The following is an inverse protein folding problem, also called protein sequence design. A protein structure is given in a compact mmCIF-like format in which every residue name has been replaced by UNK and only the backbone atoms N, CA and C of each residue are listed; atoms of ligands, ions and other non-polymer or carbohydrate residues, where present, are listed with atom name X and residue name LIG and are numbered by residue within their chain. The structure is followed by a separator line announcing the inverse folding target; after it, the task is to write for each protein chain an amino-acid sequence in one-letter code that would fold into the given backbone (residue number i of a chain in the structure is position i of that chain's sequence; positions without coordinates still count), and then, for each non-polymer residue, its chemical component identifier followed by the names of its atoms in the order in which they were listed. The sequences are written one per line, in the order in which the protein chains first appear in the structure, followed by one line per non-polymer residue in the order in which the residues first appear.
data_IF_279883007006
#
_entry.id   IF_279883007006
#
_cell.length_a   1.000
_cell.length_b   1.000
_cell.length_c   1.000
_cell.angle_alpha   90.00
_cell.angle_beta   90.00
_cell.angle_gamma   90.00
#
_symmetry.space_group_name_H-M   'P 1'
#
loop_
_entity.id
_entity.type
_entity.pdbx_description
1 polymer ?
#
# COMPACT_ATOMS: atom_id res chain seq x y z
N UNK A 1 -18.86 11.49 -11.55
CA UNK A 1 -17.95 12.59 -11.11
C UNK A 1 -16.79 12.97 -11.46
N UNK A 2 -15.97 11.76 -11.66
CA UNK A 2 -14.75 11.72 -12.79
C UNK A 2 -14.47 12.03 -14.25
N UNK A 3 -13.89 13.10 -14.43
CA UNK A 3 -13.70 12.85 -15.78
C UNK A 3 -12.12 12.52 -16.74
N UNK A 4 -11.06 12.46 -15.73
CA UNK A 4 -10.12 11.61 -16.11
C UNK A 4 -9.26 11.53 -14.28
N UNK A 5 -8.85 10.65 -14.62
CA UNK A 5 -7.78 9.34 -16.03
C UNK A 5 -9.41 8.31 -15.85
N UNK A 6 -9.67 7.88 -17.01
CA UNK A 6 -10.33 6.98 -16.83
C UNK A 6 -10.63 5.68 -16.49
N UNK A 7 -9.00 5.43 -16.64
CA UNK A 7 -8.72 4.13 -16.01
C UNK A 7 -7.21 4.37 -15.68
N UNK A 8 -6.49 3.82 -14.27
CA UNK A 8 -5.46 4.07 -13.60
C UNK A 8 -4.74 2.57 -13.34
N UNK A 9 -3.41 2.46 -13.01
CA UNK A 9 -2.92 1.03 -11.93
C UNK A 9 -2.51 1.42 -11.13
N UNK A 10 -3.48 0.88 -10.03
CA UNK A 10 -3.42 1.85 -8.37
C UNK A 10 -2.38 0.76 -7.99
N UNK A 11 -1.48 -0.12 -9.10
CA UNK A 11 -0.85 -1.40 -8.63
C UNK A 11 -0.69 -2.46 -7.28
N UNK A 12 0.18 -2.83 -6.96
CA UNK A 12 -0.81 -3.36 -5.79
C UNK A 12 0.64 -4.55 -5.24
N UNK A 13 0.83 -4.56 -4.13
CA UNK A 13 1.44 -5.56 -3.66
C UNK A 13 1.13 -7.36 -2.87
N UNK A 14 2.10 -8.05 -3.40
CA UNK A 14 1.53 -9.38 -3.46
C UNK A 14 3.19 -10.08 -3.39
N UNK A 15 3.13 -11.39 -2.43
CA UNK A 15 4.52 -12.06 -1.82
C UNK A 15 4.19 -12.30 -0.65
N UNK A 16 5.80 -13.41 -0.21
CA UNK A 16 5.35 -13.56 0.93
C UNK A 16 6.84 -12.63 1.92
N UNK A 17 6.56 -12.40 3.04
CA UNK A 17 7.74 -11.44 3.47
C UNK A 17 8.96 -12.49 3.91
N UNK A 18 10.27 -12.32 3.41
CA UNK A 18 11.23 -12.97 3.76
C UNK A 18 11.71 -12.47 5.29
N UNK A 19 12.30 -13.86 5.99
CA UNK A 19 12.54 -13.85 7.22
C UNK A 19 13.62 -12.53 7.94
N UNK A 20 14.29 -11.93 6.61
CA UNK A 20 15.71 -11.26 6.71
C UNK A 20 14.85 -10.44 5.50
N UNK A 21 14.03 -9.35 6.12
CA UNK A 21 13.40 -8.02 5.44
C UNK A 21 14.84 -6.83 5.81
N UNK A 22 15.26 -6.37 4.32
CA UNK A 22 16.02 -5.55 4.60
C UNK A 22 15.65 -4.31 4.62
N UNK A 23 16.10 -2.85 4.98
CA UNK A 23 15.79 -1.63 5.06
C UNK A 23 14.47 -1.44 4.01
N UNK A 24 14.24 -1.83 3.11
CA UNK A 24 13.44 -1.70 2.42
C UNK A 24 11.59 -1.57 2.26
N UNK A 25 11.84 -2.64 3.53
CA UNK A 25 10.29 -2.96 3.94
C UNK A 25 9.53 -2.10 5.06
N UNK A 26 9.02 -1.35 5.53
CA UNK A 26 8.88 -0.76 6.59
C UNK A 26 8.98 -0.93 7.84
N UNK A 27 9.06 -0.93 8.84
CA UNK A 27 9.57 -1.42 10.29
C UNK A 27 10.37 -2.98 10.15
N UNK A 28 11.32 -2.91 10.37
CA UNK A 28 12.19 -4.34 9.54
C UNK A 28 12.24 -5.25 11.02
N UNK A 29 12.29 -4.30 11.83
CA UNK A 29 12.72 -5.37 13.52
C UNK A 29 11.27 -5.94 13.86
N UNK A 30 9.92 -5.15 14.06
CA UNK A 30 8.50 -5.78 14.35
C UNK A 30 8.62 -7.24 13.39
N UNK A 31 8.96 -6.70 12.25
CA UNK A 31 8.49 -8.02 10.54
C UNK A 31 9.27 -8.90 11.19
N UNK A 32 10.70 -8.20 11.58
CA UNK A 32 11.29 -10.05 11.39
C UNK A 32 11.14 -10.85 13.03
N UNK A 33 10.87 -10.09 14.18
CA UNK A 33 10.31 -10.79 15.40
C UNK A 33 9.22 -11.70 15.24
N UNK A 34 8.01 -11.02 14.30
CA UNK A 34 6.62 -11.60 14.56
C UNK A 34 7.14 -12.99 12.81
N UNK A 35 8.35 -12.75 12.45
CA UNK A 35 8.59 -13.74 11.51
C UNK A 35 8.92 -14.57 12.35
N UNK A 36 9.91 -14.52 13.32
CA UNK A 36 10.60 -15.77 14.46
C UNK A 36 9.98 -16.36 15.06
N UNK A 37 8.54 -15.55 15.31
CA UNK A 37 7.77 -16.07 16.48
C UNK A 37 7.20 -17.56 15.74
N UNK A 38 6.56 -16.69 14.23
CA UNK A 38 5.93 -17.79 13.68
C UNK A 38 6.44 -19.15 12.97
N UNK A 39 7.73 -18.85 12.58
CA UNK A 39 8.75 -19.72 12.59
C UNK A 39 8.87 -20.67 13.25
N UNK A 40 9.42 -20.54 14.58
CA UNK A 40 10.41 -20.89 15.85
C UNK A 40 9.50 -21.36 16.80
N UNK A 41 8.36 -20.27 17.54
CA UNK A 41 7.93 -20.70 18.66
C UNK A 41 6.38 -20.88 18.60
N UNK A 42 5.63 -20.11 17.82
CA UNK A 42 4.20 -19.98 18.03
C UNK A 42 3.48 -19.78 16.36
N UNK A 43 3.06 -21.15 15.80
CA UNK A 43 2.37 -20.74 14.01
C UNK A 43 0.74 -20.14 14.26
N UNK A 44 0.66 -20.33 15.45
CA UNK A 44 -0.95 -19.36 15.23
C UNK A 44 -0.85 -18.34 15.26
N UNK A 45 0.96 -17.09 15.17
CA UNK A 45 0.73 -15.90 14.89
C UNK A 45 0.77 -16.23 13.44
N UNK A 46 0.60 -15.06 13.10
CA UNK A 46 0.34 -14.99 11.81
C UNK A 46 1.69 -14.29 11.06
N UNK A 47 2.47 -14.76 9.51
CA UNK A 47 3.26 -14.38 9.08
C UNK A 47 3.02 -12.69 8.63
N UNK A 48 3.41 -11.60 8.74
CA UNK A 48 3.84 -10.55 8.36
C UNK A 48 3.34 -10.50 6.60
N UNK A 49 2.09 -9.18 6.49
CA UNK A 49 1.56 -9.35 5.25
C UNK A 49 2.52 -8.09 4.28
N UNK A 50 2.87 -8.27 3.07
CA UNK A 50 3.14 -7.59 2.08
C UNK A 50 2.51 -6.34 1.53
N UNK A 51 2.93 -4.93 2.11
CA UNK A 51 2.19 -3.90 1.83
C UNK A 51 2.84 -3.08 1.42
N UNK A 52 2.00 -2.03 0.95
CA UNK A 52 3.14 -0.75 0.06
C UNK A 52 3.81 0.11 1.15
N UNK A 53 4.65 0.29 1.04
CA UNK A 53 5.45 0.63 1.98
C UNK A 53 5.34 2.72 1.59
N UNK A 54 5.13 2.56 0.98
CA UNK A 54 5.29 4.34 -0.07
C UNK A 54 3.73 4.06 -0.74
N UNK A 55 3.76 5.46 -1.52
CA UNK A 55 2.34 5.67 -1.98
C UNK A 55 3.26 7.09 -2.83
N UNK A 56 1.93 7.23 -3.96
CA UNK A 56 2.50 8.19 -5.06
C UNK A 56 0.99 8.52 -5.23
N UNK A 57 0.66 10.25 -5.05
CA UNK A 57 -0.73 10.69 -5.75
C UNK A 57 -1.22 10.23 -7.03
N UNK A 58 -2.03 10.74 -7.22
CA UNK A 58 -3.15 10.42 -8.38
C UNK A 58 -3.71 11.85 -8.76
N UNK A 59 -3.69 12.72 -10.08
CA UNK A 59 -4.51 13.83 -10.51
C UNK A 59 -5.16 13.04 -11.02
N UNK A 60 -6.49 13.69 -10.75
CA UNK A 60 -7.77 13.34 -11.17
C UNK A 60 -8.76 15.07 -11.31
N UNK A 61 -9.38 14.87 -12.63
CA UNK A 61 -10.53 15.77 -13.24
C UNK A 61 -11.49 15.35 -12.71
N UNK A 62 -12.46 15.95 -11.89
CA UNK A 62 -13.66 15.70 -11.55
C UNK A 62 -14.48 17.01 -11.69
N UNK A 63 -15.92 16.46 -12.19
CA UNK A 63 -17.38 17.22 -12.10
C UNK A 63 -17.60 17.45 -10.13
N UNK A 64 -17.68 19.31 -9.76
CA UNK A 64 -18.16 19.07 -8.71
C UNK A 64 -19.79 19.00 -8.05
N UNK A 65 -20.27 19.08 -7.00
CA UNK A 65 -21.44 19.34 -6.53
C UNK A 65 -22.50 20.56 -7.48
N UNK A 66 -21.76 21.69 -7.51
CA UNK A 66 -22.36 22.79 -8.15
C UNK A 66 -21.90 23.06 -9.65
N UNK A 67 -21.56 21.58 -10.56
CA UNK A 67 -21.39 21.88 -11.63
C UNK A 67 -20.36 21.64 -12.37
N UNK A 68 -19.05 22.62 -11.36
CA UNK A 68 -17.68 23.14 -12.31
C UNK A 68 -16.89 21.92 -12.12
N UNK A 69 -15.56 22.36 -13.18
CA UNK A 69 -14.39 21.33 -13.25
C UNK A 69 -13.42 21.64 -11.99
N UNK A 70 -12.81 20.69 -11.52
CA UNK A 70 -11.97 20.86 -10.58
C UNK A 70 -10.77 20.02 -10.88
N UNK A 71 -9.44 20.59 -10.63
CA UNK A 71 -8.65 19.23 -10.55
C UNK A 71 -8.18 18.73 -9.27
N UNK A 72 -8.05 18.01 -9.47
CA UNK A 72 -7.73 17.75 -7.46
C UNK A 72 -6.36 16.19 -7.49
N UNK A 73 -5.54 16.15 -6.64
CA UNK A 73 -4.81 15.40 -6.29
C UNK A 73 -5.22 14.38 -5.02
N UNK A 74 -5.04 13.61 -5.45
CA UNK A 74 -5.74 11.81 -4.78
C UNK A 74 -4.07 11.77 -4.09
N UNK A 75 -4.12 11.72 -2.66
CA UNK A 75 -3.00 11.25 -2.14
C UNK A 75 -3.41 9.53 -2.14
N UNK A 76 -1.94 8.83 -2.09
CA UNK A 76 -1.82 7.43 -1.19
C UNK A 76 -2.54 7.02 -2.63
N UNK A 77 -2.73 7.11 -3.85
CA UNK A 77 -3.50 6.35 -4.84
C UNK A 77 -2.31 5.01 -5.48
N UNK A 78 -1.34 5.28 -5.72
CA UNK A 78 -0.77 4.35 -6.41
C UNK A 78 0.98 3.67 -5.65
#
# INVERSE_FOLDING_TARGET
WIVAPHKYNPRYCKGDCPRAVGHRYGSPVHTMVQNIIHEKLDSSVPRPSCVPAKYSPLSVLAIEPDGSIAYKEYEDMI
#
